data_IF_589491748977
#
_entry.id   IF_589491748977
#
_cell.length_a   1.000
_cell.length_b   1.000
_cell.length_c   1.000
_cell.angle_alpha   90.00
_cell.angle_beta   90.00
_cell.angle_gamma   90.00
#
_symmetry.space_group_name_H-M   'P 1'
#
loop_
_entity.id
_entity.type
_entity.pdbx_description
1 polymer ?
#
# COMPACT_ATOMS: atom_id res chain seq x y z
N UNK A 1 -27.50 -8.55 25.84
CA UNK A 1 -26.98 -8.58 24.56
C UNK A 1 -26.15 -7.02 24.42
N UNK A 2 -25.03 -7.79 23.39
CA UNK A 2 -23.68 -6.58 22.88
C UNK A 2 -23.98 -5.23 23.07
N UNK A 3 -22.95 -4.84 23.72
CA UNK A 3 -22.02 -3.28 23.15
C UNK A 3 -20.36 -3.28 23.94
N UNK A 4 -20.09 -4.23 23.34
CA UNK A 4 -18.60 -4.36 23.93
C UNK A 4 -17.22 -3.90 22.48
N UNK A 5 -17.88 -3.18 21.47
CA UNK A 5 -17.00 -2.70 20.59
C UNK A 5 -17.40 -1.51 20.16
N UNK A 6 -17.84 -0.35 21.00
CA UNK A 6 -17.94 1.10 21.18
C UNK A 6 -17.08 1.59 21.71
N UNK A 7 -16.36 1.24 22.85
CA UNK A 7 -16.13 2.27 23.81
C UNK A 7 -14.39 1.84 23.12
N UNK A 8 -13.33 0.58 22.78
CA UNK A 8 -12.39 1.06 22.18
C UNK A 8 -11.73 1.80 21.65
N UNK A 9 -13.04 2.51 20.71
CA UNK A 9 -12.53 3.96 19.73
C UNK A 9 -12.45 5.30 20.16
N UNK A 10 -13.08 5.20 21.57
CA UNK A 10 -13.10 6.34 22.53
C UNK A 10 -11.59 6.50 23.17
N UNK A 11 -11.24 5.38 23.96
CA UNK A 11 -9.79 5.26 24.16
C UNK A 11 -8.37 6.18 23.16
N UNK A 12 -8.62 5.72 22.17
CA UNK A 12 -7.89 6.26 20.80
C UNK A 12 -7.89 8.05 20.95
N UNK A 13 -9.16 8.50 21.04
CA UNK A 13 -8.97 9.78 20.85
C UNK A 13 -8.75 10.72 22.71
N UNK A 14 -9.60 9.89 23.89
CA UNK A 14 -8.61 10.58 25.32
C UNK A 14 -7.02 10.26 24.88
N UNK A 15 -6.65 9.16 24.63
CA UNK A 15 -5.06 9.31 24.69
C UNK A 15 -4.53 10.85 24.03
N UNK A 16 -4.97 11.32 22.81
CA UNK A 16 -4.34 12.28 22.21
C UNK A 16 -4.94 13.61 23.09
N UNK A 17 -6.06 13.63 24.41
CA UNK A 17 -5.93 14.68 24.84
C UNK A 17 -5.44 14.69 26.84
N UNK A 18 -4.96 13.34 26.69
CA UNK A 18 -4.52 13.47 27.77
C UNK A 18 -2.50 13.56 27.52
N UNK A 19 -2.33 13.55 26.56
CA UNK A 19 -0.93 14.25 26.57
C UNK A 19 -0.75 15.64 26.42
N UNK A 20 -1.75 16.23 27.07
CA UNK A 20 -1.76 17.93 26.70
C UNK A 20 -1.04 17.98 28.20
N UNK A 21 -1.11 16.82 29.23
CA UNK A 21 -0.44 17.53 30.60
C UNK A 21 0.92 17.10 31.26
N UNK A 22 1.76 16.58 30.71
CA UNK A 22 2.85 16.52 31.05
C UNK A 22 4.03 17.72 29.75
N UNK A 23 4.50 18.14 30.63
CA UNK A 23 5.31 19.49 30.36
C UNK A 23 6.34 19.38 29.73
N UNK A 24 7.11 20.15 28.66
CA UNK A 24 7.76 20.67 28.09
C UNK A 24 8.55 20.13 26.06
N UNK A 25 7.26 19.85 25.72
CA UNK A 25 7.18 19.87 24.01
C UNK A 25 6.71 20.48 23.07
N UNK A 26 6.06 21.46 23.99
CA UNK A 26 4.87 22.03 22.73
C UNK A 26 5.55 23.14 21.71
N UNK A 27 6.27 23.17 21.25
CA UNK A 27 7.24 24.05 20.25
C UNK A 27 7.22 22.72 19.30
N UNK A 28 7.38 21.88 19.14
CA UNK A 28 7.72 21.00 17.80
C UNK A 28 6.97 20.67 17.20
N UNK A 29 5.91 20.27 17.93
CA UNK A 29 4.21 19.81 16.74
C UNK A 29 3.69 19.77 16.00
N UNK A 30 4.44 21.38 16.22
CA UNK A 30 3.49 22.43 14.84
C UNK A 30 4.72 22.25 13.77
N UNK A 31 5.89 21.83 13.55
CA UNK A 31 6.45 21.55 12.53
C UNK A 31 6.43 20.11 12.07
N UNK A 32 5.85 19.19 12.88
CA UNK A 32 5.80 18.00 12.27
C UNK A 32 4.50 17.87 11.73
N UNK A 33 3.15 18.37 12.01
CA UNK A 33 2.27 18.26 11.07
C UNK A 33 2.00 18.36 9.60
N UNK A 34 3.02 19.77 9.57
CA UNK A 34 3.38 19.91 8.02
C UNK A 34 3.74 18.55 7.38
N UNK A 35 4.89 18.30 7.57
CA UNK A 35 5.28 16.68 7.17
C UNK A 35 5.15 15.61 7.28
N UNK A 36 4.12 15.13 7.90
CA UNK A 36 3.39 14.36 7.35
C UNK A 36 2.03 14.24 7.06
N UNK A 37 1.54 15.37 6.43
CA UNK A 37 0.34 15.86 5.37
C UNK A 37 0.74 15.22 3.97
N UNK A 38 2.08 16.07 3.80
CA UNK A 38 2.63 15.46 2.16
C UNK A 38 2.94 13.95 1.93
N UNK A 39 3.35 13.19 3.39
CA UNK A 39 4.08 11.84 3.34
C UNK A 39 2.41 11.47 3.51
N UNK A 40 1.15 11.14 3.85
CA UNK A 40 0.13 11.05 3.89
C UNK A 40 -0.16 10.99 2.02
N UNK A 41 0.16 12.21 1.82
CA UNK A 41 -0.12 12.26 0.17
C UNK A 41 0.09 11.10 -0.88
N UNK A 42 1.80 11.49 -0.44
CA UNK A 42 2.65 10.18 -1.37
C UNK A 42 2.08 8.72 -1.00
N UNK A 43 1.44 8.52 0.06
CA UNK A 43 0.87 7.11 0.38
C UNK A 43 -0.34 6.92 0.22
N UNK A 44 -1.37 7.46 -0.33
CA UNK A 44 -2.35 7.81 -0.73
C UNK A 44 -2.41 7.51 -2.09
N UNK A 45 -1.15 8.24 -2.74
CA UNK A 45 -1.06 8.01 -4.39
C UNK A 45 -0.54 6.88 -4.59
N UNK A 46 0.65 5.96 -3.71
CA UNK A 46 1.05 4.28 -3.56
C UNK A 46 -0.20 3.58 -3.43
N UNK A 47 -1.44 3.49 -2.85
CA UNK A 47 -1.88 2.90 -2.59
C UNK A 47 -3.20 2.91 -3.46
N UNK A 48 -3.36 4.15 -4.48
CA UNK A 48 -4.13 3.79 -5.74
C UNK A 48 -3.21 3.30 -6.75
N UNK A 49 -1.91 3.48 -6.68
CA UNK A 49 -1.52 2.59 -7.80
C UNK A 49 -1.71 1.13 -7.38
N UNK A 50 -1.74 0.57 -6.28
CA UNK A 50 -1.98 -0.79 -5.63
C UNK A 50 -3.28 -1.27 -6.07
N UNK A 51 -4.45 -0.25 -5.72
CA UNK A 51 -5.77 -0.81 -5.94
C UNK A 51 -5.90 -1.32 -7.89
N UNK A 52 -5.31 -0.49 -8.43
CA UNK A 52 -5.00 -0.26 -9.87
C UNK A 52 -4.60 -1.56 -10.45
N UNK A 53 -3.27 -2.07 -9.37
CA UNK A 53 -2.69 -3.62 -9.75
C UNK A 53 -3.82 -4.30 -9.56
N UNK A 54 -4.64 -4.34 -7.67
CA UNK A 54 -5.69 -5.49 -7.55
C UNK A 54 -6.81 -5.52 -9.22
N UNK A 55 -7.59 -4.50 -9.40
CA UNK A 55 -8.35 -4.34 -10.62
C UNK A 55 -8.21 -4.96 -11.83
N UNK A 56 -6.41 -5.25 -12.33
CA UNK A 56 -5.56 -5.66 -13.51
C UNK A 56 -5.97 -6.94 -13.39
N UNK A 57 -5.31 -7.69 -11.65
CA UNK A 57 -4.99 -8.58 -11.36
C UNK A 57 -6.20 -10.01 -11.62
N UNK A 58 -7.85 -9.03 -10.33
CA UNK A 58 -9.16 -9.68 -10.92
C UNK A 58 -9.41 -9.73 -12.30
N UNK A 59 -9.46 -8.82 -12.84
CA UNK A 59 -9.41 -9.02 -14.51
C UNK A 59 -8.59 -10.43 -15.18
N UNK A 60 -7.79 -10.40 -15.09
CA UNK A 60 -6.57 -11.19 -15.38
C UNK A 60 -7.41 -12.72 -14.92
N UNK A 61 -7.87 -12.69 -13.93
CA UNK A 61 -8.44 -13.59 -13.32
C UNK A 61 -9.31 -15.04 -13.96
N UNK A 62 -10.37 -13.61 -13.96
CA UNK A 62 -11.76 -13.65 -14.86
C UNK A 62 -11.63 -13.82 -16.02
N UNK A 63 -10.41 -13.60 -17.03
CA UNK A 63 -9.89 -13.72 -18.48
C UNK A 63 -9.55 -14.99 -18.09
N UNK A 64 -8.92 -15.86 -16.95
CA UNK A 64 -8.36 -17.20 -17.17
C UNK A 64 -9.50 -18.29 -17.18
N UNK A 65 -10.51 -17.91 -16.24
CA UNK A 65 -11.51 -19.00 -15.99
C UNK A 65 -12.22 -18.77 -17.41
N UNK A 66 -12.51 -17.49 -17.92
CA UNK A 66 -13.33 -17.42 -19.17
C UNK A 66 -12.60 -18.80 -20.15
N UNK A 67 -10.93 -18.41 -20.29
CA UNK A 67 -10.06 -18.87 -21.35
C UNK A 67 -10.30 -20.90 -21.27
N UNK A 68 -10.96 -21.13 -20.05
CA UNK A 68 -11.39 -22.81 -19.48
C UNK A 68 -12.34 -23.27 -20.53
N UNK A 69 -13.45 -21.90 -20.87
CA UNK A 69 -14.65 -22.47 -21.05
C UNK A 69 -15.16 -22.22 -22.98
N UNK A 70 -13.75 -21.38 -23.37
CA UNK A 70 -14.14 -21.13 -24.60
C UNK A 70 -13.35 -22.03 -25.49
N UNK A 71 -13.94 -22.55 -26.52
CA UNK A 71 -13.78 -23.41 -27.52
C UNK A 71 -12.84 -22.98 -28.84
N UNK A 72 -13.84 -21.84 -28.83
CA UNK A 72 -13.48 -21.27 -30.42
C UNK A 72 -12.10 -20.54 -30.53
N UNK A 73 -11.02 -21.26 -31.55
CA UNK A 73 -9.57 -20.74 -31.72
C UNK A 73 -9.67 -19.23 -32.00
N UNK A 74 -10.07 -18.50 -32.14
CA UNK A 74 -9.66 -16.96 -32.64
C UNK A 74 -10.15 -16.44 -31.50
N UNK A 75 -11.38 -16.87 -30.57
CA UNK A 75 -11.69 -16.24 -29.52
C UNK A 75 -10.31 -16.48 -28.37
N UNK A 76 -10.10 -17.94 -28.11
CA UNK A 76 -8.85 -18.28 -27.46
C UNK A 76 -7.59 -17.23 -27.39
N UNK A 77 -7.27 -17.31 -28.77
CA UNK A 77 -6.17 -16.08 -29.12
C UNK A 77 -6.51 -14.75 -28.89
N UNK A 78 -7.26 -14.49 -29.36
CA UNK A 78 -7.79 -12.96 -28.81
C UNK A 78 -7.57 -12.83 -26.89
N UNK A 79 -8.29 -13.75 -26.42
CA UNK A 79 -8.17 -14.12 -24.66
C UNK A 79 -6.68 -14.13 -24.20
N UNK A 80 -5.89 -14.85 -24.89
CA UNK A 80 -4.36 -15.07 -24.60
C UNK A 80 -3.67 -13.61 -24.73
N UNK A 81 -4.37 -12.78 -26.03
CA UNK A 81 -3.27 -11.47 -25.79
C UNK A 81 -3.64 -10.66 -24.89
N UNK A 82 -4.56 -10.35 -24.56
CA UNK A 82 -5.73 -9.60 -23.66
C UNK A 82 -4.90 -10.13 -22.47
N UNK A 83 -4.88 -11.32 -21.65
CA UNK A 83 -3.84 -11.83 -20.69
C UNK A 83 -2.19 -11.52 -20.54
N UNK A 84 -2.06 -11.66 -21.67
CA UNK A 84 0.08 -11.01 -21.82
C UNK A 84 -0.48 -9.68 -21.75
N UNK A 85 -1.25 -8.96 -22.04
CA UNK A 85 -1.13 -7.55 -22.33
C UNK A 85 -1.67 -7.13 -20.65
N UNK A 86 -2.29 -7.96 -19.49
CA UNK A 86 -2.29 -7.85 -18.41
C UNK A 86 -1.76 -7.74 -17.44
N UNK A 87 -0.68 -9.05 -18.19
CA UNK A 87 0.38 -9.90 -17.54
C UNK A 87 1.54 -8.24 -17.38
N UNK A 88 1.75 -7.93 -18.88
CA UNK A 88 2.68 -6.37 -19.05
C UNK A 88 2.46 -5.35 -18.01
N UNK A 89 1.07 -5.30 -17.87
CA UNK A 89 0.89 -3.86 -17.12
C UNK A 89 1.16 -4.03 -15.74
N UNK A 90 0.51 -4.91 -14.98
CA UNK A 90 0.96 -5.22 -13.54
C UNK A 90 2.07 -5.12 -13.44
N UNK A 91 3.22 -5.63 -14.15
CA UNK A 91 4.76 -5.69 -13.98
C UNK A 91 5.28 -4.31 -14.03
N UNK A 92 4.47 -3.60 -14.75
CA UNK A 92 4.95 -2.10 -15.01
C UNK A 92 4.61 -0.79 -13.89
N UNK A 93 3.53 -1.57 -13.24
CA UNK A 93 2.53 -0.34 -12.18
C UNK A 93 3.44 -0.98 -11.24
N UNK A 94 3.57 -2.10 -10.56
CA UNK A 94 4.84 -2.52 -9.21
C UNK A 94 5.71 -2.08 -9.64
N UNK A 95 6.39 -2.05 -10.78
CA UNK A 95 7.46 -1.15 -11.02
C UNK A 95 7.76 0.19 -10.59
N UNK A 96 6.62 0.58 -10.89
CA UNK A 96 6.35 2.39 -10.04
C UNK A 96 6.40 2.49 -8.81
N UNK A 97 5.70 1.42 -8.64
CA UNK A 97 4.88 1.41 -7.23
C UNK A 97 6.39 1.09 -6.01
N UNK A 98 7.07 0.08 -6.89
CA UNK A 98 8.64 0.14 -5.62
C UNK A 98 9.34 0.96 -6.03
N UNK A 99 9.51 1.80 -7.08
CA UNK A 99 10.26 3.21 -7.11
C UNK A 99 9.43 4.18 -6.05
N UNK A 100 8.54 4.32 -6.37
CA UNK A 100 7.67 5.33 -4.69
C UNK A 100 8.23 5.31 -3.54
N UNK A 101 8.27 3.45 -3.28
CA UNK A 101 8.87 3.15 -1.87
C UNK A 101 9.70 3.16 -1.58
N UNK A 102 10.69 2.90 -2.42
CA UNK A 102 12.09 3.42 -2.34
C UNK A 102 12.09 5.08 -2.22
N UNK A 103 11.39 5.81 -2.36
CA UNK A 103 11.42 7.56 -2.70
C UNK A 103 10.68 7.57 -1.27
N UNK A 104 9.94 7.04 -0.64
CA UNK A 104 9.19 7.04 0.96
C UNK A 104 10.47 6.76 1.93
N UNK A 105 11.19 5.60 1.45
CA UNK A 105 11.92 5.52 2.54
C UNK A 105 13.25 6.52 2.53
N UNK A 106 13.69 6.66 1.23
CA UNK A 106 14.46 7.98 1.51
C UNK A 106 13.99 9.20 1.93
N UNK A 107 13.03 9.65 1.72
CA UNK A 107 11.99 10.87 2.77
C UNK A 107 12.39 10.40 4.29
N UNK A 108 12.05 8.86 4.40
CA UNK A 108 11.97 8.90 5.75
C UNK A 108 13.26 8.87 6.29
N UNK A 109 14.35 8.52 5.95
CA UNK A 109 16.02 8.18 6.35
C UNK A 109 16.13 10.42 6.09
N UNK A 110 15.49 10.82 5.25
CA UNK A 110 15.75 12.37 5.18
C UNK A 110 15.73 13.04 6.68
N UNK A 111 14.30 12.56 6.70
CA UNK A 111 13.66 13.60 7.95
C UNK A 111 13.86 12.99 9.54
N UNK A 112 14.80 12.06 9.63
CA UNK A 112 15.27 11.81 10.42
C UNK A 112 16.72 12.35 11.04
N UNK A 113 17.08 13.77 9.90
CA UNK A 113 17.88 14.83 10.47
C UNK A 113 17.48 16.05 10.86
N UNK A 114 16.36 16.06 11.16
CA UNK A 114 15.22 17.23 11.30
C UNK A 114 15.20 17.28 12.82
N UNK A 115 15.82 18.10 13.56
CA UNK A 115 15.32 18.25 14.85
C UNK A 115 13.81 17.90 16.00
N UNK A 116 13.82 17.00 16.32
CA UNK A 116 12.63 16.60 16.77
C UNK A 116 12.22 15.48 15.85
N UNK A 117 12.25 14.77 14.91
CA UNK A 117 12.30 13.98 13.93
C UNK A 117 13.42 12.51 13.99
N UNK A 118 13.93 12.61 15.00
CA UNK A 118 15.18 11.38 14.93
C UNK A 118 14.35 10.08 15.32
N UNK A 119 15.41 9.01 14.96
CA UNK A 119 15.09 8.20 15.34
C UNK A 119 14.36 7.37 17.23
N UNK A 120 12.81 7.04 16.30
CA UNK A 120 12.19 6.41 17.13
C UNK A 120 10.99 7.38 18.04
N UNK A 121 11.29 8.59 17.12
CA UNK A 121 10.24 10.05 17.46
C UNK A 121 8.89 9.29 17.23
N UNK A 122 7.80 10.11 17.50
CA UNK A 122 6.22 9.67 16.87
C UNK A 122 6.02 9.48 15.84
N UNK A 123 6.71 10.83 15.02
CA UNK A 123 6.79 10.64 13.40
C UNK A 123 7.37 9.53 12.49
N UNK A 124 8.74 9.14 13.16
CA UNK A 124 9.75 8.36 12.60
C UNK A 124 9.00 7.28 12.36
N UNK A 125 8.11 6.46 13.74
CA UNK A 125 7.31 5.68 13.77
C UNK A 125 6.50 5.28 13.21
N UNK A 126 5.65 6.10 12.81
CA UNK A 126 4.41 6.27 12.13
C UNK A 126 4.82 5.92 10.68
N UNK A 127 5.95 6.96 9.97
CA UNK A 127 5.87 6.58 8.76
C UNK A 127 6.89 5.55 8.45
N UNK A 128 7.86 4.99 9.26
CA UNK A 128 8.61 3.18 9.00
C UNK A 128 7.29 2.53 9.61
N UNK A 129 6.16 2.72 10.12
CA UNK A 129 5.08 1.31 10.10
C UNK A 129 4.57 1.67 8.92
N UNK A 130 4.21 2.88 8.34
CA UNK A 130 2.74 2.84 7.31
C UNK A 130 3.99 2.46 5.93
N UNK A 131 5.23 3.11 5.88
CA UNK A 131 5.97 1.91 4.63
C UNK A 131 6.05 0.49 4.45
N UNK A 132 6.34 0.59 5.89
CA UNK A 132 6.63 -0.96 6.01
C UNK A 132 5.38 -1.97 5.72
N UNK A 133 4.54 -1.48 6.21
CA UNK A 133 3.13 -1.97 5.53
C UNK A 133 2.61 -2.14 4.30
N UNK A 134 3.00 -0.92 3.70
CA UNK A 134 3.02 -1.05 2.35
C UNK A 134 4.04 -1.64 1.52
N UNK A 135 5.20 -1.83 1.86
CA UNK A 135 5.96 -2.52 1.40
C UNK A 135 5.35 -4.46 1.21
N UNK A 136 5.21 -4.82 2.68
CA UNK A 136 4.20 -5.94 2.65
C UNK A 136 3.45 -5.92 2.07
N UNK A 137 2.04 -5.44 1.87
CA UNK A 137 1.13 -5.63 1.12
C UNK A 137 1.55 -5.88 -0.23
N UNK A 138 2.78 -4.73 -0.86
CA UNK A 138 2.90 -5.17 -2.50
C UNK A 138 3.66 -6.56 -2.50
N UNK A 139 3.93 -6.76 -1.60
CA UNK A 139 4.52 -8.39 -1.91
C UNK A 139 3.55 -9.21 -1.49
N UNK A 140 2.74 -9.37 -0.55
CA UNK A 140 2.16 -10.47 -0.92
C UNK A 140 1.07 -10.54 -2.16
N UNK A 141 0.66 -9.22 -2.37
CA UNK A 141 0.22 -8.63 -3.56
C UNK A 141 0.69 -9.72 -4.85
N UNK A 142 2.08 -9.66 -4.83
CA UNK A 142 3.10 -10.13 -6.06
C UNK A 142 2.93 -11.52 -5.68
N UNK A 143 2.94 -11.81 -4.60
CA UNK A 143 3.14 -13.40 -4.41
C UNK A 143 1.52 -13.87 -5.19
N UNK A 144 0.55 -13.65 -5.00
CA UNK A 144 -0.58 -14.09 -5.16
C UNK A 144 -0.39 -13.79 -7.00
N UNK A 145 -0.05 -12.84 -7.65
CA UNK A 145 0.32 -12.61 -8.84
C UNK A 145 1.05 -13.71 -9.43
N UNK A 146 1.96 -13.79 -9.00
CA UNK A 146 2.79 -15.29 -9.55
C UNK A 146 2.34 -16.40 -9.06
N UNK A 147 1.16 -16.93 -8.35
CA UNK A 147 0.80 -18.09 -7.99
C UNK A 147 0.07 -18.16 -8.85
N UNK A 148 -1.04 -17.03 -9.89
CA UNK A 148 -1.82 -17.39 -10.94
C UNK A 148 -1.36 -17.11 -11.90
N UNK A 149 0.15 -16.35 -12.24
CA UNK A 149 0.71 -16.79 -13.64
C UNK A 149 1.62 -18.07 -13.63
N UNK A 150 1.60 -18.46 -12.55
CA UNK A 150 2.04 -19.89 -12.45
C UNK A 150 0.87 -21.09 -12.97
N UNK A 151 -0.35 -20.76 -12.18
CA UNK A 151 -1.25 -21.57 -12.68
C UNK A 151 -2.23 -21.68 -14.28
N UNK A 152 -1.76 -20.07 -14.76
CA UNK A 152 -2.01 -20.13 -16.49
C UNK A 152 -0.99 -20.76 -17.26
N UNK A 153 0.29 -21.06 -16.88
CA UNK A 153 0.97 -21.87 -17.98
C UNK A 153 1.76 -22.79 -17.39
N UNK A 154 0.44 -23.76 -16.61
CA UNK A 154 0.60 -25.48 -16.10
C UNK A 154 -0.85 -25.58 -17.02
N UNK A 155 -1.88 -25.06 -16.93
CA UNK A 155 -3.30 -25.23 -17.55
C UNK A 155 -3.00 -25.02 -19.28
#
# INVERSE_FOLDING_TARGET
MNDLISSSFKRYTDLNHQVQLDDIESQNVSLDSGNLDEFFGYVESVKEDMKAVDEIHKRLQDANEESKTVHDSKAVKKLRARMDSSVTEVLKRVKMIKTKLVALEKSNAAQRKVAGCGPGSSADRTRTSVVSGLGKKLKDMMDDFQRLRTKMATE
#
